data_IF_186340385593
#
_entry.id   IF_186340385593
#
_cell.length_a   1.000
_cell.length_b   1.000
_cell.length_c   1.000
_cell.angle_alpha   90.00
_cell.angle_beta   90.00
_cell.angle_gamma   90.00
#
_symmetry.space_group_name_H-M   'P 1'
#
loop_
_entity.id
_entity.type
_entity.pdbx_description
1 polymer ?
#
# COMPACT_ATOMS: atom_id res chain seq x y z
N UNK A 1 14.44 -38.25 -25.49
CA UNK A 1 14.54 -36.76 -25.74
C UNK A 1 15.05 -36.55 -25.06
N UNK A 2 16.15 -35.67 -24.95
CA UNK A 2 17.43 -34.95 -23.73
C UNK A 2 17.37 -33.65 -24.06
N UNK A 3 17.13 -33.14 -22.87
CA UNK A 3 17.63 -31.13 -22.68
C UNK A 3 17.57 -31.22 -21.12
N UNK A 4 19.17 -31.90 -21.23
CA UNK A 4 20.14 -30.87 -20.45
C UNK A 4 20.13 -29.72 -19.93
N UNK A 5 20.19 -29.64 -17.99
CA UNK A 5 20.87 -28.73 -17.07
C UNK A 5 21.98 -27.98 -17.61
N UNK A 6 21.65 -26.46 -17.52
CA UNK A 6 22.75 -25.91 -17.20
C UNK A 6 22.62 -25.03 -16.19
N UNK A 7 24.41 -25.40 -15.43
CA UNK A 7 24.85 -24.54 -14.82
C UNK A 7 25.25 -23.53 -15.33
N UNK A 8 24.92 -22.75 -14.33
CA UNK A 8 25.58 -21.15 -14.62
C UNK A 8 26.68 -20.92 -13.56
N UNK A 9 27.74 -20.45 -13.47
CA UNK A 9 29.02 -20.26 -12.78
C UNK A 9 29.18 -19.33 -12.11
N UNK A 10 30.05 -18.62 -11.42
CA UNK A 10 30.29 -17.52 -10.25
C UNK A 10 31.06 -17.02 -11.04
N UNK A 11 31.02 -15.80 -11.24
CA UNK A 11 32.17 -14.59 -11.52
C UNK A 11 31.78 -13.59 -10.15
N UNK A 12 32.99 -13.74 -9.73
CA UNK A 12 34.32 -12.81 -10.35
C UNK A 12 34.42 -11.51 -9.82
N UNK A 13 34.37 -10.89 -8.54
CA UNK A 13 34.23 -9.81 -7.82
C UNK A 13 35.21 -9.44 -7.90
N UNK A 14 36.66 -8.89 -8.10
CA UNK A 14 38.15 -8.86 -8.01
C UNK A 14 38.42 -7.54 -6.60
N UNK A 15 39.21 -7.96 -6.27
CA UNK A 15 39.80 -7.15 -4.77
C UNK A 15 39.59 -5.69 -4.90
N UNK A 16 38.83 -4.52 -3.86
CA UNK A 16 39.43 -3.52 -3.50
C UNK A 16 40.62 -3.21 -2.63
N UNK A 17 41.88 -2.69 -3.24
CA UNK A 17 43.01 -2.34 -3.06
C UNK A 17 42.64 -1.71 -1.51
N UNK A 18 43.19 -1.84 -0.36
CA UNK A 18 43.16 -1.24 0.55
C UNK A 18 44.82 -0.22 0.40
N UNK A 19 44.66 0.85 0.75
CA UNK A 19 45.69 1.81 0.65
C UNK A 19 46.08 2.00 2.14
N UNK A 20 47.58 2.02 2.24
CA UNK A 20 48.06 1.86 3.58
C UNK A 20 47.99 3.29 4.45
N UNK A 21 47.30 3.76 5.45
CA UNK A 21 46.87 4.80 5.97
C UNK A 21 48.71 5.38 6.65
N UNK A 22 49.03 5.99 5.94
CA UNK A 22 50.78 6.50 6.64
C UNK A 22 50.75 6.74 8.25
N UNK A 23 51.21 6.76 8.88
CA UNK A 23 51.36 7.36 10.07
C UNK A 23 52.58 8.11 9.55
N UNK A 24 52.93 9.30 10.94
CA UNK A 24 54.00 10.63 10.78
C UNK A 24 53.72 11.70 9.97
N UNK A 25 52.78 12.45 10.89
CA UNK A 25 53.68 14.12 11.11
C UNK A 25 53.31 14.07 12.53
N UNK A 26 54.62 14.13 13.92
CA UNK A 26 54.96 14.28 14.76
C UNK A 26 55.03 15.63 14.47
N UNK A 27 54.32 16.61 14.48
CA UNK A 27 54.82 18.02 14.57
C UNK A 27 54.55 18.56 15.89
N UNK A 28 55.61 18.98 16.43
CA UNK A 28 56.18 19.15 18.01
C UNK A 28 55.93 20.87 18.04
N UNK A 29 54.68 20.69 18.75
CA UNK A 29 54.01 21.99 19.30
C UNK A 29 55.04 22.15 20.36
N UNK A 30 55.76 23.56 20.54
CA UNK A 30 56.36 24.45 21.46
C UNK A 30 55.33 25.00 22.09
N UNK A 31 54.63 24.38 23.21
CA UNK A 31 54.09 25.00 24.46
C UNK A 31 55.06 25.93 25.07
N UNK A 32 55.27 27.49 24.69
CA UNK A 32 55.33 28.68 25.35
C UNK A 32 54.38 29.10 26.52
N UNK A 33 54.26 28.45 27.73
CA UNK A 33 53.51 28.92 28.70
C UNK A 33 53.55 30.80 28.80
N UNK A 34 52.94 31.53 28.37
CA UNK A 34 53.08 32.89 28.81
C UNK A 34 51.83 33.10 30.08
N UNK A 35 52.23 33.37 31.27
CA UNK A 35 51.46 33.13 32.23
C UNK A 35 51.15 34.38 33.08
N UNK A 36 50.63 35.08 31.87
CA UNK A 36 49.83 36.32 32.03
C UNK A 36 48.63 36.43 31.79
N UNK A 37 47.71 35.50 31.31
CA UNK A 37 46.64 35.49 30.24
C UNK A 37 45.51 34.54 30.91
N UNK A 38 45.91 34.20 32.05
CA UNK A 38 44.56 33.22 33.20
C UNK A 38 43.64 34.27 33.39
N UNK A 39 43.40 35.05 33.53
CA UNK A 39 41.99 36.22 33.94
C UNK A 39 41.41 36.37 32.49
N UNK A 40 41.91 36.17 31.63
CA UNK A 40 40.65 36.35 30.28
C UNK A 40 40.81 35.19 29.32
N UNK A 41 41.28 34.05 29.70
CA UNK A 41 40.76 32.57 29.50
C UNK A 41 39.43 32.21 30.41
N UNK A 42 39.30 32.51 31.94
CA UNK A 42 38.52 31.89 32.51
C UNK A 42 37.02 32.16 32.14
N UNK A 43 36.91 33.51 31.61
CA UNK A 43 35.65 33.99 31.22
C UNK A 43 34.81 33.55 29.78
N UNK A 44 35.92 32.98 28.54
CA UNK A 44 35.75 32.99 27.35
C UNK A 44 35.38 31.30 27.22
N UNK A 45 36.14 30.22 28.61
CA UNK A 45 35.21 28.91 28.86
C UNK A 45 34.10 28.91 29.47
N UNK A 46 33.49 29.88 30.39
CA UNK A 46 32.40 29.40 30.86
C UNK A 46 31.05 29.81 30.07
N UNK A 47 31.47 30.62 29.06
CA UNK A 47 30.50 30.96 27.55
C UNK A 47 30.48 30.05 26.81
N UNK A 48 31.17 28.90 26.69
CA UNK A 48 31.14 28.00 25.76
C UNK A 48 30.35 27.06 26.40
N UNK A 49 30.97 26.82 27.73
CA UNK A 49 30.29 25.54 28.49
C UNK A 49 28.78 26.12 28.82
N UNK A 50 28.26 27.04 28.74
CA UNK A 50 26.87 27.22 29.04
C UNK A 50 26.43 27.14 27.33
N UNK A 51 27.14 27.74 26.14
CA UNK A 51 26.00 27.78 25.16
C UNK A 51 25.62 25.81 24.69
N UNK A 52 26.72 25.19 25.05
CA UNK A 52 26.42 23.48 25.17
C UNK A 52 25.38 23.46 26.28
N UNK A 53 25.37 23.57 27.29
CA UNK A 53 24.48 23.63 28.30
C UNK A 53 22.99 23.89 27.86
N UNK A 54 23.11 24.93 26.92
CA UNK A 54 21.95 25.99 26.75
C UNK A 54 21.52 25.40 25.36
N UNK A 55 22.13 24.14 24.74
CA UNK A 55 21.41 23.52 23.53
C UNK A 55 20.80 22.61 24.05
N UNK A 56 19.13 22.86 24.11
CA UNK A 56 17.91 22.02 24.25
C UNK A 56 18.27 21.17 22.85
N UNK A 57 18.39 19.92 23.26
CA UNK A 57 18.47 18.66 21.68
C UNK A 57 17.28 19.28 21.32
N UNK A 58 17.66 19.87 19.93
CA UNK A 58 16.40 20.43 18.99
C UNK A 58 16.81 19.02 18.09
N UNK A 59 16.48 17.96 18.94
CA UNK A 59 16.16 16.64 17.52
C UNK A 59 14.60 16.96 17.07
N UNK A 60 14.78 17.63 15.86
CA UNK A 60 14.21 17.42 14.78
C UNK A 60 13.54 16.29 14.99
N UNK A 61 12.27 15.89 15.13
CA UNK A 61 11.67 14.38 14.82
C UNK A 61 11.30 14.35 13.32
N UNK A 62 12.44 13.87 12.38
CA UNK A 62 12.44 13.73 11.51
C UNK A 62 11.31 12.47 11.30
N UNK A 63 10.35 13.13 10.68
CA UNK A 63 8.81 12.29 10.28
C UNK A 63 9.09 10.96 9.55
N UNK A 64 8.86 9.82 9.68
CA UNK A 64 9.45 8.61 8.94
C UNK A 64 8.69 9.14 7.79
N UNK A 65 9.41 8.32 6.89
CA UNK A 65 8.77 7.94 5.11
C UNK A 65 8.18 6.95 5.27
N UNK A 66 6.97 7.63 4.61
CA UNK A 66 6.26 6.45 4.50
C UNK A 66 6.64 5.10 3.70
N UNK A 67 5.88 4.10 3.91
CA UNK A 67 6.36 2.83 3.40
C UNK A 67 5.06 3.17 1.93
N UNK A 68 5.56 2.36 1.02
CA UNK A 68 4.50 3.01 -0.23
C UNK A 68 4.03 1.52 -0.69
N UNK A 69 2.94 0.90 -0.86
CA UNK A 69 2.48 -0.20 -1.74
C UNK A 69 1.69 0.65 -3.03
N UNK A 70 1.77 -0.65 -4.20
CA UNK A 70 0.81 -0.14 -5.43
C UNK A 70 0.95 -1.66 -6.37
N UNK A 71 0.19 -1.62 -7.13
CA UNK A 71 0.31 -2.75 -7.93
C UNK A 71 -0.68 -2.89 -9.00
N UNK A 72 -1.22 -3.86 -10.01
CA UNK A 72 -2.29 -3.94 -10.72
C UNK A 72 -3.68 -4.49 -10.06
N UNK A 73 -4.73 -4.21 -10.84
CA UNK A 73 -6.39 -4.72 -9.93
C UNK A 73 -6.51 -5.34 -11.09
N UNK A 74 -7.59 -6.55 -10.53
CA UNK A 74 -8.17 -7.29 -11.34
C UNK A 74 -9.67 -7.18 -10.60
N UNK A 75 -10.95 -7.34 -11.53
CA UNK A 75 -12.08 -7.37 -10.50
C UNK A 75 -13.13 -8.41 -11.46
N UNK A 76 -13.83 -9.12 -10.91
CA UNK A 76 -14.58 -10.33 -11.58
C UNK A 76 -13.56 -11.02 -12.67
N UNK A 77 -12.17 -11.17 -12.51
CA UNK A 77 -11.66 -12.05 -13.67
C UNK A 77 -11.00 -10.72 -14.58
N UNK A 78 -11.22 -9.38 -14.83
CA UNK A 78 -10.73 -8.88 -16.11
C UNK A 78 -9.69 -7.77 -14.82
N UNK A 79 -8.84 -7.44 -15.92
CA UNK A 79 -7.90 -6.45 -15.45
C UNK A 79 -8.48 -5.00 -15.46
N UNK A 80 -8.16 -4.33 -14.39
CA UNK A 80 -9.01 -2.79 -14.71
C UNK A 80 -8.09 -1.83 -15.15
N UNK A 81 -8.13 -1.13 -16.06
CA UNK A 81 -7.56 -0.17 -16.71
C UNK A 81 -7.92 1.17 -15.98
N UNK A 82 -7.02 2.28 -15.94
CA UNK A 82 -7.17 3.35 -15.67
C UNK A 82 -8.04 4.25 -16.37
N UNK A 83 -9.18 4.07 -17.55
CA UNK A 83 -10.07 4.39 -17.76
C UNK A 83 -11.23 3.49 -16.73
N UNK A 84 -11.09 2.96 -16.80
CA UNK A 84 -12.47 1.71 -15.96
C UNK A 84 -12.72 2.22 -14.71
N UNK A 85 -11.13 2.84 -14.20
CA UNK A 85 -11.19 2.82 -12.66
C UNK A 85 -11.74 4.27 -11.67
N UNK A 86 -12.12 4.92 -12.61
CA UNK A 86 -12.76 6.40 -12.29
C UNK A 86 -13.78 6.25 -10.92
N UNK A 87 -14.59 5.51 -10.55
CA UNK A 87 -15.42 4.79 -9.31
C UNK A 87 -14.77 4.26 -8.37
N UNK A 88 -13.39 3.60 -8.60
CA UNK A 88 -12.36 2.94 -7.66
C UNK A 88 -12.11 3.41 -6.68
N UNK A 89 -11.84 2.97 -5.59
CA UNK A 89 -11.08 3.64 -4.54
C UNK A 89 -10.60 2.63 -3.69
N UNK A 90 -9.04 2.82 -3.17
CA UNK A 90 -8.25 2.09 -2.44
C UNK A 90 -7.80 2.61 -1.28
N UNK A 91 -8.17 1.96 0.38
CA UNK A 91 -8.05 2.47 1.56
C UNK A 91 -7.31 1.13 2.15
N UNK A 92 -5.89 1.44 2.96
CA UNK A 92 -5.61 0.33 4.04
C UNK A 92 -5.77 1.02 5.56
N UNK A 93 -6.12 -0.21 6.51
CA UNK A 93 -6.51 -0.29 8.01
C UNK A 93 -5.94 -1.29 8.46
N UNK A 94 -5.67 -1.82 9.36
CA UNK A 94 -4.90 -2.68 10.43
C UNK A 94 -5.72 -3.81 10.22
N UNK A 95 -5.52 -4.99 10.51
CA UNK A 95 -5.77 -5.98 10.26
C UNK A 95 -7.45 -6.23 11.09
N UNK A 96 -7.56 -5.48 11.87
CA UNK A 96 -8.85 -5.72 13.14
C UNK A 96 -9.97 -4.36 12.47
N UNK A 97 -9.67 -3.61 11.44
CA UNK A 97 -10.37 -2.48 10.18
C UNK A 97 -9.99 -0.84 11.06
N UNK A 98 -8.78 -1.02 12.09
CA UNK A 98 -8.90 0.09 12.78
C UNK A 98 -8.22 0.96 11.93
N UNK A 99 -8.59 2.46 11.98
CA UNK A 99 -7.68 3.31 10.28
C UNK A 99 -6.33 3.13 11.19
N UNK A 100 -5.53 3.85 10.26
CA UNK A 100 -4.17 4.42 10.83
C UNK A 100 -3.88 6.08 11.15
N UNK A 101 -3.38 6.20 11.59
CA UNK A 101 -2.79 7.92 12.22
C UNK A 101 -1.87 8.56 11.91
N UNK A 102 -1.45 9.30 10.96
CA UNK A 102 -2.67 10.17 9.96
C UNK A 102 -3.54 9.36 9.40
N UNK A 103 -4.55 9.77 9.02
CA UNK A 103 -5.20 8.58 7.78
C UNK A 103 -4.60 8.80 6.73
N UNK A 104 -4.41 7.17 6.19
CA UNK A 104 -3.79 7.06 4.55
C UNK A 104 -4.50 7.87 3.63
N UNK A 105 -3.87 8.40 2.56
CA UNK A 105 -4.44 8.99 1.70
C UNK A 105 -4.82 7.92 0.97
N UNK A 106 -6.83 8.20 0.90
CA UNK A 106 -7.08 7.05 0.29
C UNK A 106 -7.23 7.42 -1.76
N UNK A 107 -6.59 6.86 -2.41
CA UNK A 107 -6.17 6.43 -3.85
C UNK A 107 -7.49 6.12 -4.26
N UNK A 108 -7.40 7.35 -4.79
CA UNK A 108 -8.79 7.57 -6.31
C UNK A 108 -8.51 6.70 -7.72
N UNK A 109 -8.62 5.87 -8.24
CA UNK A 109 -8.18 5.58 -9.36
C UNK A 109 -6.83 5.02 -9.28
N UNK A 110 -6.38 4.68 -10.63
CA UNK A 110 -5.31 4.08 -10.59
C UNK A 110 -4.68 5.01 -11.54
N UNK A 111 -3.34 5.06 -11.86
CA UNK A 111 -2.34 5.84 -12.17
C UNK A 111 -1.91 5.78 -13.68
N UNK A 112 -1.22 6.27 -14.70
CA UNK A 112 -1.13 6.18 -16.05
C UNK A 112 -0.53 4.85 -16.49
N UNK A 113 0.29 3.62 -15.75
CA UNK A 113 0.36 2.47 -16.01
C UNK A 113 -0.73 1.10 -15.04
N UNK A 114 -1.57 1.79 -14.81
CA UNK A 114 -3.29 1.21 -14.32
C UNK A 114 -2.41 0.68 -12.92
N UNK A 115 -1.48 1.23 -12.39
CA UNK A 115 -1.47 0.85 -10.93
C UNK A 115 -1.84 1.85 -10.28
N UNK A 116 -2.81 0.93 -8.67
CA UNK A 116 -3.36 2.04 -7.94
C UNK A 116 -1.95 2.65 -6.83
N UNK A 117 -1.61 3.59 -5.71
CA UNK A 117 -0.51 3.67 -5.08
C UNK A 117 -1.24 4.01 -4.08
N UNK A 118 -0.60 3.61 -2.81
CA UNK A 118 -0.99 4.31 -1.33
C UNK A 118 -0.06 4.19 -0.21
N UNK A 119 0.50 5.38 0.13
CA UNK A 119 1.25 5.87 1.01
C UNK A 119 0.88 4.97 2.43
N UNK A 120 1.41 4.32 3.25
CA UNK A 120 1.24 4.09 4.36
C UNK A 120 2.36 4.42 5.47
N UNK A 121 1.07 5.84 6.03
CA UNK A 121 2.30 6.17 7.52
C UNK A 121 2.87 5.38 8.27
N UNK A 122 4.18 5.65 8.42
CA UNK A 122 5.11 4.49 9.66
C UNK A 122 5.07 5.31 11.04
N UNK A 123 5.16 4.40 11.68
CA UNK A 123 4.40 5.20 13.41
C UNK A 123 5.57 5.99 13.89
N UNK A 124 5.36 7.24 14.23
CA UNK A 124 6.35 8.04 14.98
C UNK A 124 5.79 8.60 16.46
N UNK A 125 6.27 8.37 17.44
CA UNK A 125 5.83 8.86 18.59
C UNK A 125 5.88 9.85 18.91
N UNK A 126 5.73 11.12 18.12
CA UNK A 126 5.30 12.69 18.37
C UNK A 126 4.35 13.02 17.09
N UNK A 127 4.50 12.70 16.24
CA UNK A 127 3.50 13.50 14.90
C UNK A 127 3.00 12.11 14.28
N UNK A 128 3.23 10.70 14.69
CA UNK A 128 2.26 10.11 13.74
C UNK A 128 2.20 8.55 14.90
N UNK A 129 1.46 8.64 16.17
CA UNK A 129 1.19 8.26 16.66
C UNK A 129 0.50 6.46 16.51
N UNK A 130 -0.20 6.90 15.67
CA UNK A 130 -1.15 5.86 14.99
C UNK A 130 -0.64 5.40 13.88
N UNK A 131 0.93 5.27 13.21
CA UNK A 131 0.87 4.90 11.99
C UNK A 131 1.42 3.21 12.36
N UNK A 132 1.70 2.81 11.07
CA UNK A 132 2.04 1.13 10.84
C UNK A 132 3.54 0.76 11.36
N UNK A 133 3.99 0.23 12.15
CA UNK A 133 5.29 -0.77 12.44
C UNK A 133 5.72 -1.52 11.36
N UNK A 134 6.90 -2.04 11.09
CA UNK A 134 7.38 -2.66 10.27
C UNK A 134 7.11 -4.01 10.82
N UNK A 135 6.47 -4.73 9.71
CA UNK A 135 5.75 -6.54 10.11
C UNK A 135 4.17 -6.41 10.51
N UNK A 136 3.53 -5.08 10.80
CA UNK A 136 2.17 -4.90 11.33
C UNK A 136 1.37 -5.62 10.16
N UNK A 137 0.49 -6.76 10.45
CA UNK A 137 -0.21 -7.05 9.59
C UNK A 137 -1.54 -5.94 8.94
N UNK A 138 -1.35 -5.37 7.88
CA UNK A 138 -2.47 -4.41 7.49
C UNK A 138 -3.84 -4.93 6.55
N UNK A 139 -4.85 -4.44 6.31
CA UNK A 139 -5.39 -5.09 5.10
C UNK A 139 -5.84 -3.58 4.14
N UNK A 140 -6.18 -4.19 2.69
CA UNK A 140 -6.17 -3.30 1.49
C UNK A 140 -8.10 -3.62 1.28
N UNK A 141 -8.64 -2.44 1.53
CA UNK A 141 -9.99 -2.10 0.88
C UNK A 141 -10.01 -1.88 -0.56
N UNK A 142 -11.26 -2.44 -1.29
CA UNK A 142 -11.28 -1.82 -2.80
C UNK A 142 -12.95 -1.80 -2.65
N UNK A 143 -12.81 -0.25 -3.05
CA UNK A 143 -14.13 0.43 -2.91
C UNK A 143 -14.71 0.85 -4.71
N UNK A 144 -16.27 0.33 -4.77
CA UNK A 144 -16.07 0.71 -5.78
C UNK A 144 -17.81 1.58 -5.88
N UNK A 145 -17.77 3.01 -6.22
CA UNK A 145 -18.57 3.61 -6.00
C UNK A 145 -19.38 4.28 -4.24
N UNK A 146 -18.15 3.61 -3.61
CA UNK A 146 -18.45 3.19 -2.23
C UNK A 146 -19.01 2.22 -1.40
N UNK A 147 -19.54 1.23 -2.75
CA UNK A 147 -19.48 -0.17 -1.86
C UNK A 147 -18.11 -0.69 -1.93
N UNK A 148 -17.55 -1.11 -1.21
CA UNK A 148 -16.73 -2.22 -0.52
C UNK A 148 -16.75 -3.65 -1.03
N UNK A 149 -15.71 -4.24 -1.93
CA UNK A 149 -15.83 -5.57 -2.65
C UNK A 149 -15.39 -6.14 -1.84
N UNK A 150 -15.55 -7.39 -2.34
CA UNK A 150 -14.74 -9.06 -1.60
C UNK A 150 -13.51 -8.67 -1.98
N UNK A 151 -12.09 -8.63 -1.56
CA UNK A 151 -10.96 -8.61 -1.92
C UNK A 151 -10.58 -10.51 -1.95
N UNK A 152 -9.85 -11.12 -3.30
CA UNK A 152 -10.07 -12.58 -3.03
C UNK A 152 -8.20 -12.62 -2.97
N UNK A 153 -7.47 -11.78 -3.74
CA UNK A 153 -5.80 -11.67 -3.27
C UNK A 153 -5.33 -10.77 -3.35
N UNK A 154 -4.53 -10.50 -2.37
CA UNK A 154 -3.68 -11.64 -1.51
C UNK A 154 -5.19 -12.15 -0.72
N UNK A 155 -5.22 -12.75 -0.11
CA UNK A 155 -6.20 -13.86 0.79
C UNK A 155 -6.85 -12.39 1.61
N UNK A 156 -8.12 -12.29 1.92
CA UNK A 156 -8.73 -11.05 2.68
C UNK A 156 -7.94 -9.47 2.52
N UNK A 157 -7.20 -9.54 1.45
CA UNK A 157 -6.15 -8.30 1.36
C UNK A 157 -5.32 -8.15 1.88
N UNK A 158 -5.23 -8.96 2.77
CA UNK A 158 -4.12 -8.84 3.50
C UNK A 158 -2.36 -8.69 3.48
N UNK A 159 -2.02 -8.18 4.28
CA UNK A 159 -0.09 -8.11 3.55
C UNK A 159 0.42 -7.49 4.79
N UNK A 160 1.42 -8.03 4.66
CA UNK A 160 2.93 -6.58 6.34
C UNK A 160 3.35 -5.61 5.79
N UNK A 161 2.97 -4.55 6.29
CA UNK A 161 4.17 -3.54 6.27
C UNK A 161 5.46 -3.59 6.18
N UNK A 162 6.10 -2.98 5.22
CA UNK A 162 7.42 -3.03 4.81
C UNK A 162 8.01 -2.02 6.09
N UNK A 163 9.30 -1.54 5.67
CA UNK A 163 10.08 -0.61 6.88
C UNK A 163 9.80 1.04 6.26
N UNK A 164 10.23 1.71 6.78
CA UNK A 164 10.05 3.17 6.35
C UNK A 164 10.56 3.64 5.05
N UNK A 165 9.89 4.08 4.09
CA UNK A 165 10.60 4.35 2.65
C UNK A 165 10.77 3.33 1.79
N UNK A 166 10.07 2.08 2.34
CA UNK A 166 9.93 0.93 1.46
C UNK A 166 8.98 1.62 -0.11
N UNK A 167 9.33 0.23 -0.80
CA UNK A 167 8.06 0.13 -1.92
C UNK A 167 7.68 -1.23 -1.99
N UNK A 168 6.51 -1.73 -1.87
CA UNK A 168 5.95 -3.41 -2.34
C UNK A 168 4.98 -3.01 -3.16
N UNK A 169 5.04 -4.06 -4.24
CA UNK A 169 4.16 -4.66 -5.74
C UNK A 169 3.33 -5.54 -4.65
N UNK A 170 1.73 -5.26 -4.60
CA UNK A 170 0.91 -5.94 -4.07
C UNK A 170 -0.26 -5.47 -5.78
N UNK A 171 -0.11 -7.17 -6.11
CA UNK A 171 -1.47 -7.24 -7.03
C UNK A 171 -2.61 -7.38 -6.27
N UNK A 172 -3.89 -6.58 -6.72
CA UNK A 172 -5.36 -6.83 -6.29
C UNK A 172 -6.37 -7.35 -7.21
N UNK A 173 -6.93 -8.90 -6.26
CA UNK A 173 -8.04 -9.55 -7.17
C UNK A 173 -9.12 -8.76 -6.60
N UNK A 174 -10.68 -8.75 -6.67
CA UNK A 174 -11.74 -8.66 -5.82
C UNK A 174 -12.44 -9.14 -6.66
N UNK A 175 -13.73 -9.94 -6.23
CA UNK A 175 -15.05 -10.58 -6.79
C UNK A 175 -15.63 -8.77 -7.30
N UNK A 176 -15.84 -8.86 -9.04
CA UNK A 176 -17.35 -7.63 -8.77
C UNK A 176 -18.27 -7.81 -7.58
N UNK A 177 -19.06 -6.52 -7.92
CA UNK A 177 -20.04 -7.47 -7.29
C UNK A 177 -20.99 -8.14 -8.11
N UNK A 178 -22.12 -8.88 -7.24
CA UNK A 178 -22.61 -10.11 -8.53
C UNK A 178 -23.51 -8.53 -9.29
N UNK A 179 -23.41 -8.71 -10.59
CA UNK A 179 -24.54 -8.00 -11.49
C UNK A 179 -25.60 -7.71 -10.44
N UNK A 180 -26.42 -6.93 -10.62
CA UNK A 180 -27.97 -6.20 -9.63
C UNK A 180 -28.74 -6.76 -10.58
N UNK A 181 -28.88 -8.27 -10.93
CA UNK A 181 -29.73 -9.31 -12.03
C UNK A 181 -31.05 -8.21 -10.86
N UNK A 182 -31.85 -7.27 -11.88
CA UNK A 182 -33.08 -6.83 -11.08
C UNK A 182 -33.78 -8.03 -10.93
N UNK A 183 -33.60 -8.10 -9.33
CA UNK A 183 -34.64 -9.50 -8.89
C UNK A 183 -35.82 -8.50 -9.67
N UNK A 184 -36.95 -9.31 -10.31
CA UNK A 184 -38.08 -8.91 -10.90
C UNK A 184 -38.98 -8.72 -9.75
N UNK A 185 -39.09 -7.50 -9.54
CA UNK A 185 -40.35 -7.20 -8.92
C UNK A 185 -41.21 -8.15 -8.33
N UNK A 186 -42.01 -8.45 -7.12
CA UNK A 186 -42.67 -9.33 -6.97
C UNK A 186 -43.98 -9.47 -7.61
N UNK A 187 -44.31 -8.33 -8.46
CA UNK A 187 -45.37 -8.46 -9.42
C UNK A 187 -44.50 -8.65 -11.21
N UNK A 188 -43.03 -8.45 -11.06
CA UNK A 188 -42.52 -8.76 -12.27
C UNK A 188 -43.09 -10.36 -12.52
N UNK A 189 -42.53 -10.88 -11.38
CA UNK A 189 -42.42 -12.49 -11.26
C UNK A 189 -44.12 -13.27 -11.51
N UNK A 190 -44.91 -11.83 -10.67
CA UNK A 190 -46.51 -12.61 -11.07
C UNK A 190 -47.15 -12.01 -12.59
N UNK A 191 -46.17 -11.05 -13.22
CA UNK A 191 -46.75 -10.89 -14.74
C UNK A 191 -46.24 -12.21 -15.28
N UNK A 192 -44.67 -12.34 -15.08
CA UNK A 192 -44.12 -13.15 -16.12
C UNK A 192 -45.10 -14.65 -15.72
N UNK A 193 -45.36 -14.91 -14.74
CA UNK A 193 -46.16 -16.44 -14.46
C UNK A 193 -47.47 -16.58 -14.76
N UNK A 194 -48.13 -15.22 -14.97
CA UNK A 194 -49.48 -15.14 -15.82
C UNK A 194 -49.47 -15.00 -17.15
N UNK A 195 -48.25 -14.62 -18.12
CA UNK A 195 -48.09 -14.67 -19.62
C UNK A 195 -47.73 -16.10 -19.93
N UNK A 196 -46.94 -16.79 -19.20
CA UNK A 196 -46.45 -18.47 -19.38
C UNK A 196 -48.07 -18.87 -18.79
N UNK A 197 -48.69 -18.71 -18.12
CA UNK A 197 -50.34 -19.49 -18.17
C UNK A 197 -51.09 -19.46 -19.11
N UNK A 198 -51.12 -18.14 -19.40
CA UNK A 198 -51.85 -17.77 -20.81
C UNK A 198 -51.21 -17.87 -21.94
N UNK A 199 -49.71 -18.34 -22.15
CA UNK A 199 -49.34 -19.28 -23.58
C UNK A 199 -49.79 -20.53 -23.72
N UNK A 200 -49.77 -21.38 -22.64
CA UNK A 200 -50.03 -22.56 -22.02
C UNK A 200 -51.53 -23.27 -22.38
N UNK A 201 -52.59 -22.07 -21.65
CA UNK A 201 -54.12 -21.84 -22.11
C UNK A 201 -54.40 -21.80 -23.42
N UNK A 202 -53.45 -20.90 -24.48
CA UNK A 202 -53.89 -20.73 -25.35
C UNK A 202 -53.33 -21.82 -26.79
N UNK A 203 -52.40 -22.67 -26.26
CA UNK A 203 -51.66 -23.73 -27.20
C UNK A 203 -52.47 -24.93 -26.63
N UNK A 204 -53.28 -24.93 -25.21
CA UNK A 204 -54.21 -25.78 -24.89
C UNK A 204 -55.34 -26.30 -25.88
N UNK A 205 -56.24 -24.63 -26.50
CA UNK A 205 -57.18 -23.91 -26.61
C UNK A 205 -57.50 -24.27 -27.89
N UNK A 206 -56.11 -24.37 -28.93
CA UNK A 206 -55.91 -24.05 -30.33
C UNK A 206 -55.40 -25.29 -31.07
N UNK A 207 -55.39 -27.00 -29.82
CA UNK A 207 -54.97 -28.07 -30.21
C UNK A 207 -56.73 -28.73 -30.07
N UNK A 208 -57.21 -28.33 -28.95
CA UNK A 208 -58.55 -29.26 -29.31
C UNK A 208 -59.60 -28.82 -30.10
N UNK A 209 -59.20 -27.44 -30.56
CA UNK A 209 -60.30 -27.46 -31.65
C UNK A 209 -60.03 -28.05 -33.23
N UNK A 210 -59.19 -28.65 -33.47
CA UNK A 210 -58.63 -30.02 -34.50
C UNK A 210 -59.60 -31.15 -34.39
N UNK A 211 -59.59 -31.25 -33.52
CA UNK A 211 -60.59 -32.67 -33.26
C UNK A 211 -62.14 -32.79 -33.07
N UNK A 212 -62.43 -31.74 -33.41
CA UNK A 212 -63.93 -31.31 -33.62
C UNK A 212 -63.97 -31.53 -35.51
N UNK A 213 -63.42 -31.06 -36.34
CA UNK A 213 -63.19 -31.74 -37.75
C UNK A 213 -62.93 -32.39 -38.43
N UNK A 214 -62.77 -33.95 -37.62
CA UNK A 214 -62.57 -34.89 -38.22
C UNK A 214 -63.62 -35.99 -37.95
#
# INVERSE_FOLDING_TARGET
MNRRHRHRTRNGLKGWNCRPCRPDYLNRIHLVTDNKGAQTMLKKSVLFTMICLLMPAICFAIIPIPARIGGTVTIGGAALSQADATNYSFKVTRSNGTDLSPATAQSAGLNATDWYIIDIPMYDANDQTGGAHPGDSLKIHVYNGGTELNVTAPSDGRFNCGDSGSTAQINLAAQAEPANIPTLSEWGMILFAMLLASSIIYTMRRNNTFDQLR
#
